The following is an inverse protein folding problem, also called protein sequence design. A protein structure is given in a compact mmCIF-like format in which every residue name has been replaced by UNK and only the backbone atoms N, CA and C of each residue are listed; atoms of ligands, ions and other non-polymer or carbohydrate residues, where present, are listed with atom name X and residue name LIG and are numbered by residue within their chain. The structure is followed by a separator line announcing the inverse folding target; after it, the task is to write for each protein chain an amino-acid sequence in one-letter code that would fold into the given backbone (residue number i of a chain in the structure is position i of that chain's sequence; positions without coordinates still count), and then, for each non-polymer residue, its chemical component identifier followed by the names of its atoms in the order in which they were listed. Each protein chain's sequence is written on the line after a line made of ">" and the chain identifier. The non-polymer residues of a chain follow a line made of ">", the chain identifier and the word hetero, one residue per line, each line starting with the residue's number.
data_IF_862618416513
#
_entry.id   IF_862618416513
#
_cell.length_a   1.000
_cell.length_b   1.000
_cell.length_c   1.000
_cell.angle_alpha   90.00
_cell.angle_beta   90.00
_cell.angle_gamma   90.00
#
_symmetry.space_group_name_H-M   'P 1'
#
loop_
_entity.id
_entity.type
_entity.pdbx_description
1 polymer ?
#
# COMPACT_ATOMS: atom_id res chain seq x y z
N UNK A 1 26.72 -7.29 12.26
CA UNK A 1 25.28 -9.01 12.57
C UNK A 1 24.35 -7.74 11.28
N UNK A 2 24.18 -8.53 10.62
CA UNK A 2 23.01 -8.03 9.50
C UNK A 2 22.05 -8.02 10.22
N UNK A 3 21.17 -6.59 10.38
CA UNK A 3 19.70 -6.75 10.75
C UNK A 3 19.13 -7.42 9.77
N UNK A 4 18.03 -8.28 10.47
CA UNK A 4 17.23 -9.49 9.26
C UNK A 4 16.27 -8.00 9.49
N UNK A 5 15.33 -8.20 7.88
CA UNK A 5 14.33 -7.53 7.53
C UNK A 5 13.37 -6.98 8.58
N UNK A 6 12.68 -7.86 9.38
CA UNK A 6 12.07 -7.85 10.41
C UNK A 6 11.98 -6.96 11.07
N UNK A 7 13.59 -6.81 11.78
CA UNK A 7 14.31 -5.71 12.89
C UNK A 7 14.33 -4.19 11.64
N UNK A 8 13.90 -3.94 11.13
CA UNK A 8 14.17 -2.65 10.64
C UNK A 8 13.36 -2.10 10.59
N UNK A 9 13.37 -0.79 10.91
CA UNK A 9 12.27 0.20 11.14
C UNK A 9 11.30 0.38 10.33
N UNK A 10 10.60 1.06 10.14
CA UNK A 10 9.58 1.19 8.77
C UNK A 10 10.06 1.91 7.48
N UNK A 11 11.21 3.30 8.33
CA UNK A 11 12.25 4.23 7.55
C UNK A 11 13.08 3.36 6.68
N UNK A 12 13.75 2.29 7.57
CA UNK A 12 15.16 1.32 6.97
C UNK A 12 14.53 0.56 5.72
N UNK A 13 12.96 0.11 6.04
CA UNK A 13 12.52 -0.46 5.22
C UNK A 13 12.03 -0.01 3.62
N UNK A 14 11.44 1.39 4.50
CA UNK A 14 11.53 2.29 2.98
C UNK A 14 12.23 2.91 1.96
N UNK A 15 13.52 2.83 2.28
CA UNK A 15 14.12 3.09 1.71
C UNK A 15 15.04 1.80 0.95
N UNK A 16 14.52 0.95 1.25
CA UNK A 16 15.08 -0.38 1.03
C UNK A 16 14.29 -0.63 -0.12
N UNK A 17 13.12 -0.33 -0.15
CA UNK A 17 11.84 -0.32 -1.21
C UNK A 17 12.24 0.46 -2.71
N UNK A 18 12.81 1.83 -1.93
CA UNK A 18 12.44 3.17 -2.88
C UNK A 18 13.96 3.03 -3.30
N UNK A 19 15.19 2.22 -3.28
CA UNK A 19 16.09 1.71 -4.20
C UNK A 19 16.07 1.12 -4.96
N UNK A 20 15.42 0.04 -4.59
CA UNK A 20 14.84 -1.33 -5.59
C UNK A 20 13.90 -0.54 -6.71
N UNK A 21 13.08 0.46 -6.34
CA UNK A 21 12.04 1.08 -7.18
C UNK A 21 12.40 2.09 -8.41
N UNK A 22 14.05 2.60 -7.80
CA UNK A 22 14.50 3.53 -8.70
C UNK A 22 15.50 2.88 -9.66
N UNK A 23 16.20 1.74 -9.07
CA UNK A 23 17.16 0.95 -10.11
C UNK A 23 16.27 -0.05 -11.24
N UNK A 24 15.02 0.18 -10.54
CA UNK A 24 14.26 -0.77 -11.66
C UNK A 24 13.18 0.28 -12.93
N UNK A 25 13.88 1.58 -12.59
CA UNK A 25 13.40 2.85 -13.57
C UNK A 25 11.81 3.00 -12.68
N UNK A 26 10.98 2.64 -11.95
CA UNK A 26 10.04 3.34 -11.68
C UNK A 26 10.10 4.67 -10.70
N UNK A 27 9.04 5.29 -11.41
CA UNK A 27 9.02 6.66 -11.65
C UNK A 27 8.43 6.63 -9.90
N UNK A 28 8.22 8.30 -9.24
CA UNK A 28 8.03 8.09 -8.26
C UNK A 28 6.18 8.35 -8.19
N UNK A 29 5.78 9.03 -9.28
CA UNK A 29 4.19 8.86 -9.17
C UNK A 29 3.70 7.10 -9.20
N UNK A 30 4.45 6.19 -10.09
CA UNK A 30 4.29 4.79 -9.99
C UNK A 30 4.17 4.47 -8.87
N UNK A 31 5.71 4.41 -8.15
CA UNK A 31 5.82 3.96 -6.83
C UNK A 31 5.00 4.39 -5.65
N UNK A 32 4.12 5.36 -6.11
CA UNK A 32 3.39 5.79 -5.08
C UNK A 32 2.23 5.25 -5.41
N UNK A 33 1.31 5.16 -6.39
CA UNK A 33 0.17 4.45 -6.97
C UNK A 33 0.67 3.18 -6.43
N UNK A 34 1.64 1.87 -6.36
CA UNK A 34 1.65 0.92 -6.25
C UNK A 34 1.63 0.81 -4.54
N UNK A 35 2.64 1.59 -3.92
CA UNK A 35 2.43 1.66 -2.22
C UNK A 35 1.01 1.87 -1.80
N UNK A 36 0.27 2.91 -2.88
CA UNK A 36 -1.34 3.18 -2.16
C UNK A 36 -2.47 1.52 -2.99
N UNK A 37 -1.95 1.07 -3.61
CA UNK A 37 -2.75 -0.31 -4.11
C UNK A 37 -2.34 -1.18 -3.17
N UNK A 38 -0.96 -1.46 -2.54
CA UNK A 38 -0.99 -2.54 -1.95
C UNK A 38 -1.56 -2.11 -0.49
N UNK A 39 -1.29 -0.97 0.17
CA UNK A 39 -1.95 -0.57 1.21
C UNK A 39 -2.95 -1.01 1.35
N UNK A 40 -4.20 -0.40 0.01
CA UNK A 40 -5.25 -0.38 0.57
C UNK A 40 -6.55 -2.21 0.02
N UNK A 41 -4.96 -2.69 -0.93
CA UNK A 41 -5.48 -4.35 -0.74
C UNK A 41 -5.00 -4.82 0.35
N UNK A 42 -4.31 -4.73 1.38
CA UNK A 42 -3.61 -5.22 3.05
C UNK A 42 -5.02 -5.01 3.32
N UNK A 43 -5.41 -3.97 3.53
CA UNK A 43 -6.96 -3.40 4.40
C UNK A 43 -7.95 -4.07 4.36
N UNK A 44 -7.90 -4.15 2.97
CA UNK A 44 -9.29 -5.30 2.22
C UNK A 44 -8.70 -6.42 2.71
N UNK A 45 -7.74 -6.85 2.74
CA UNK A 45 -7.74 -8.08 3.44
C UNK A 45 -7.75 -8.57 5.05
N UNK A 46 -7.42 -7.92 5.72
CA UNK A 46 -7.81 -8.14 6.86
C UNK A 46 -8.95 -7.99 7.16
N UNK A 47 -9.73 -7.33 6.53
CA UNK A 47 -11.51 -7.26 6.92
C UNK A 47 -12.12 -8.14 5.69
N UNK A 48 -11.74 -9.29 5.18
CA UNK A 48 -12.65 -9.72 4.36
C UNK A 48 -12.95 -9.30 3.17
N UNK A 49 -12.63 -8.14 2.72
CA UNK A 49 -13.17 -7.02 1.66
C UNK A 49 -14.17 -6.64 2.10
N UNK A 50 -14.30 -6.44 3.41
CA UNK A 50 -15.49 -5.27 4.18
C UNK A 50 -14.77 -3.79 4.11
N UNK A 51 -15.62 -3.16 2.89
CA UNK A 51 -15.07 -1.60 2.46
C UNK A 51 -15.47 -0.55 3.82
N UNK A 52 -16.33 -1.20 4.38
CA UNK A 52 -16.34 -0.05 5.38
C UNK A 52 -15.37 -0.13 6.86
N UNK A 53 -15.24 -1.66 6.88
CA UNK A 53 -14.09 -1.49 7.88
C UNK A 53 -12.64 -1.38 7.53
N UNK A 54 -12.80 -1.50 6.40
CA UNK A 54 -11.28 -0.83 5.37
C UNK A 54 -11.13 0.13 5.57
N UNK A 55 -12.25 1.75 4.79
CA UNK A 55 -12.00 2.90 5.44
C UNK A 55 -11.95 2.97 6.15
N UNK A 56 -12.83 3.04 7.84
CA UNK A 56 -11.93 3.16 9.05
C UNK A 56 -10.96 2.57 9.43
N UNK A 57 -9.62 1.93 8.78
CA UNK A 57 -8.50 1.42 9.16
C UNK A 57 -7.84 1.94 8.31
N UNK A 58 -8.34 2.48 7.15
CA UNK A 58 -7.23 3.83 6.49
C UNK A 58 -7.60 5.02 6.52
N UNK A 59 -8.23 5.20 7.76
CA UNK A 59 -8.59 6.52 8.33
C UNK A 59 -9.06 7.67 6.95
N UNK A 60 -9.98 6.97 6.43
CA UNK A 60 -10.46 7.56 5.11
C UNK A 60 -11.82 7.25 4.70
N UNK A 61 -12.73 8.31 3.91
CA UNK A 61 -14.47 7.89 3.80
C UNK A 61 -14.31 6.81 3.15
N UNK A 62 -15.07 5.93 3.12
CA UNK A 62 -15.98 5.16 2.32
C UNK A 62 -15.96 5.11 1.13
N UNK A 63 -16.54 6.24 0.29
CA UNK A 63 -16.68 7.32 -0.59
C UNK A 63 -15.51 7.12 -1.54
N UNK A 64 -14.54 7.59 -1.12
CA UNK A 64 -12.93 7.93 -1.16
C UNK A 64 -12.11 6.56 -1.46
N UNK A 65 -12.32 5.33 -0.80
CA UNK A 65 -11.84 4.24 -0.74
C UNK A 65 -12.35 3.90 -2.02
N UNK A 66 -13.97 3.91 -2.21
CA UNK A 66 -14.54 3.19 -3.76
C UNK A 66 -13.71 4.24 -4.89
N UNK A 67 -13.41 5.20 -4.73
CA UNK A 67 -13.10 6.08 -5.97
C UNK A 67 -11.62 5.25 -6.19
N UNK A 68 -10.77 5.76 -5.16
CA UNK A 68 -9.55 4.91 -5.00
C UNK A 68 -9.38 3.33 -5.25
N UNK A 69 -10.45 2.54 -5.15
CA UNK A 69 -10.44 1.10 -5.77
C UNK A 69 -10.78 1.15 -7.24
N UNK A 70 -11.63 2.16 -7.90
CA UNK A 70 -12.03 2.22 -8.89
C UNK A 70 -10.72 2.79 -9.74
N UNK A 71 -9.91 3.77 -9.21
CA UNK A 71 -8.72 4.48 -10.15
C UNK A 71 -7.47 3.67 -10.51
N UNK A 72 -7.34 2.81 -8.97
CA UNK A 72 -6.31 1.80 -8.92
C UNK A 72 -6.75 0.23 -9.67
N UNK A 73 -7.82 0.32 -10.20
CA UNK A 73 -7.98 -1.14 -10.66
C UNK A 73 -8.19 -2.30 -9.51
N UNK A 74 -8.08 -1.97 -8.56
CA UNK A 74 -8.25 -3.20 -6.95
C UNK A 74 -9.49 -4.25 -7.47
N UNK A 75 -9.81 -5.31 -7.61
CA UNK A 75 -10.69 -6.16 -7.44
C UNK A 75 -10.43 -6.41 -5.74
N UNK A 76 -12.18 -6.45 -5.72
CA UNK A 76 -12.41 -7.12 -4.52
C UNK A 76 -12.54 -8.21 -5.12
N UNK A 77 -12.31 -9.42 -4.14
CA UNK A 77 -12.35 -10.87 -4.08
C UNK A 77 -13.13 -11.26 -2.97
#
# INVERSE_FOLDING_TARGET
>A
MAKEFKDLSIREKMEIIAKEMMESNIYLREALSEFEKVFIEIALKIHNGNKFKASKMLGIHRNTLAGKMNSLKIKSK
#
